data_IF_075971489902
#
_entry.id   IF_075971489902
#
_cell.length_a   1.000
_cell.length_b   1.000
_cell.length_c   1.000
_cell.angle_alpha   90.00
_cell.angle_beta   90.00
_cell.angle_gamma   90.00
#
_symmetry.space_group_name_H-M   'P 1'
#
loop_
_entity.id
_entity.type
_entity.pdbx_description
1 polymer ?
#
# COMPACT_ATOMS: atom_id res chain seq x y z
N UNK A 1 38.62 1.18 -14.24
CA UNK A 1 37.15 1.66 -13.43
C UNK A 1 36.77 3.04 -13.82
N UNK A 2 35.88 3.49 -14.36
CA UNK A 2 36.06 5.13 -14.55
C UNK A 2 35.20 5.61 -12.80
N UNK A 3 35.80 6.14 -12.44
CA UNK A 3 35.11 6.73 -10.83
C UNK A 3 33.92 8.05 -11.74
N UNK A 4 32.87 7.01 -10.92
CA UNK A 4 30.97 7.64 -11.76
C UNK A 4 31.42 9.01 -10.58
N UNK A 5 30.79 10.00 -11.44
CA UNK A 5 30.72 11.52 -10.71
C UNK A 5 29.93 11.40 -9.56
N UNK A 6 29.95 12.20 -8.41
CA UNK A 6 28.87 12.09 -7.39
C UNK A 6 27.60 11.96 -7.38
N UNK A 7 27.00 12.77 -8.79
CA UNK A 7 25.52 13.21 -9.48
C UNK A 7 25.37 11.58 -10.07
N UNK A 8 26.23 11.13 -11.06
CA UNK A 8 25.62 9.81 -11.26
C UNK A 8 25.39 8.80 -10.57
N UNK A 9 26.42 8.78 -9.07
CA UNK A 9 25.79 7.63 -8.28
C UNK A 9 24.67 8.01 -7.75
N UNK A 10 24.03 9.30 -7.57
CA UNK A 10 23.07 9.99 -6.64
C UNK A 10 21.57 9.84 -7.79
N UNK A 11 22.08 9.81 -9.11
CA UNK A 11 20.67 9.55 -10.10
C UNK A 11 20.40 7.68 -9.93
N UNK A 12 21.56 7.25 -9.67
CA UNK A 12 21.95 5.35 -9.97
C UNK A 12 20.72 5.05 -8.74
N UNK A 13 21.75 5.62 -7.45
CA UNK A 13 20.62 5.55 -6.17
C UNK A 13 19.40 5.85 -6.02
N UNK A 14 18.94 7.06 -6.90
CA UNK A 14 17.67 7.32 -6.32
C UNK A 14 16.69 6.43 -7.65
N UNK A 15 17.07 6.33 -8.53
CA UNK A 15 16.53 4.99 -9.71
C UNK A 15 16.12 3.78 -8.68
N UNK A 16 17.16 3.07 -8.10
CA UNK A 16 17.21 1.76 -7.35
C UNK A 16 16.21 1.53 -6.50
N UNK A 17 15.83 3.20 -5.58
CA UNK A 17 15.36 3.53 -4.18
C UNK A 17 13.38 3.42 -5.27
N UNK A 18 13.71 3.64 -6.72
CA UNK A 18 12.16 4.03 -7.01
C UNK A 18 11.65 2.60 -7.46
N UNK A 19 12.93 1.88 -8.22
CA UNK A 19 12.31 0.50 -8.81
C UNK A 19 12.31 -0.03 -7.19
N UNK A 20 13.32 -0.63 -6.43
CA UNK A 20 13.15 -1.44 -5.29
C UNK A 20 11.42 -1.08 -4.54
N UNK A 21 11.23 -0.31 -4.53
CA UNK A 21 9.84 0.52 -3.85
C UNK A 21 8.61 0.11 -5.02
N UNK A 22 8.78 -0.06 -6.45
CA UNK A 22 7.89 -0.51 -6.93
C UNK A 22 8.00 -2.24 -7.18
N UNK A 23 8.39 -2.67 -6.90
CA UNK A 23 8.87 -3.72 -7.30
C UNK A 23 8.69 -4.77 -5.52
N UNK A 24 8.76 -3.93 -4.86
CA UNK A 24 8.53 -5.05 -3.54
C UNK A 24 7.06 -5.19 -3.69
N UNK A 25 7.16 -6.46 -2.69
CA UNK A 25 5.63 -6.97 -2.64
C UNK A 25 4.64 -6.14 -1.56
N UNK A 26 3.48 -5.95 -1.48
CA UNK A 26 2.71 -5.59 -0.77
C UNK A 26 2.72 -6.36 0.30
N UNK A 27 2.95 -6.41 1.73
CA UNK A 27 1.90 -7.02 2.71
C UNK A 27 1.29 -8.15 2.53
N UNK A 28 0.76 -9.42 3.33
CA UNK A 28 -0.11 -10.19 3.11
C UNK A 28 -1.09 -10.17 4.61
N UNK A 29 -1.71 -9.08 4.89
CA UNK A 29 -2.67 -8.96 6.09
C UNK A 29 -3.81 -9.92 6.07
N UNK A 30 -4.00 -10.64 7.06
CA UNK A 30 -4.88 -11.61 7.17
C UNK A 30 -5.90 -11.33 8.58
N UNK A 31 -6.45 -11.10 8.51
CA UNK A 31 -7.36 -11.48 9.64
C UNK A 31 -9.17 -11.65 10.06
N UNK A 32 -9.29 -12.50 10.97
CA UNK A 32 -10.25 -13.26 10.96
C UNK A 32 -11.64 -12.32 12.37
N UNK A 33 -13.20 -11.87 11.98
CA UNK A 33 -13.83 -10.85 12.49
C UNK A 33 -15.14 -11.38 13.20
N UNK A 34 -15.38 -11.62 13.94
CA UNK A 34 -17.12 -12.46 14.11
C UNK A 34 -17.72 -11.17 14.30
N UNK A 35 -19.39 -11.69 14.34
CA UNK A 35 -20.35 -10.26 14.32
C UNK A 35 -20.13 -9.80 15.38
N UNK A 36 -19.88 -8.65 15.87
CA UNK A 36 -19.97 -8.04 16.73
C UNK A 36 -18.46 -7.19 17.24
N UNK A 37 -17.70 -7.97 16.53
CA UNK A 37 -16.73 -7.93 16.55
C UNK A 37 -15.25 -6.69 15.70
N UNK A 38 -14.23 -5.78 15.96
CA UNK A 38 -14.12 -4.87 14.95
C UNK A 38 -12.59 -4.93 15.28
N UNK A 39 -11.62 -4.66 14.66
CA UNK A 39 -9.97 -4.56 14.47
C UNK A 39 -9.91 -3.61 13.36
N UNK A 40 -8.18 -3.63 13.60
CA UNK A 40 -7.48 -3.22 12.11
C UNK A 40 -6.44 -3.72 11.97
N UNK A 41 -6.39 -3.97 10.24
CA UNK A 41 -5.91 -4.68 9.51
C UNK A 41 -5.07 -3.89 8.75
N UNK A 42 -3.84 -3.67 9.23
CA UNK A 42 -3.01 -2.07 8.39
C UNK A 42 -3.86 -0.67 9.21
N UNK A 43 -3.95 -0.31 7.99
CA UNK A 43 -4.59 1.40 7.96
C UNK A 43 -5.92 0.79 7.97
N UNK A 44 -6.76 -0.03 7.57
CA UNK A 44 -8.35 -0.15 7.25
C UNK A 44 -8.78 -1.05 9.00
N UNK A 45 -9.91 0.12 9.50
CA UNK A 45 -10.51 -0.51 10.33
C UNK A 45 -11.91 -1.51 9.36
N UNK A 46 -11.65 -2.62 10.13
CA UNK A 46 -12.53 -4.18 9.86
C UNK A 46 -13.43 -4.04 11.17
N UNK A 47 -14.88 -3.64 10.76
CA UNK A 47 -15.99 -4.08 11.54
C UNK A 47 -17.37 -5.33 10.83
N UNK A 48 -17.65 -5.61 12.07
CA UNK A 48 -19.05 -6.93 11.30
C UNK A 48 -19.86 -6.44 11.97
N UNK A 49 -21.06 -6.61 11.94
CA UNK A 49 -22.37 -5.86 12.50
C UNK A 49 -23.46 -6.47 11.91
N UNK A 50 -24.23 -6.65 12.54
CA UNK A 50 -25.54 -7.25 12.02
C UNK A 50 -24.82 -7.94 10.50
N UNK A 51 -24.29 -9.01 10.94
CA UNK A 51 -24.02 -9.97 9.77
C UNK A 51 -23.18 -9.23 8.36
N UNK A 52 -22.96 -7.94 8.20
CA UNK A 52 -22.44 -7.17 7.56
C UNK A 52 -20.53 -6.59 7.68
N UNK A 53 -19.73 -6.92 6.53
CA UNK A 53 -18.63 -6.70 6.70
C UNK A 53 -18.55 -5.52 6.33
N UNK A 54 -17.47 -4.42 6.91
CA UNK A 54 -17.84 -3.10 6.36
C UNK A 54 -15.86 -3.09 6.69
N UNK A 55 -15.12 -2.83 5.75
CA UNK A 55 -13.61 -2.00 5.74
C UNK A 55 -13.59 -0.57 5.51
N UNK A 56 -13.30 -0.16 6.42
CA UNK A 56 -13.08 1.80 6.20
C UNK A 56 -11.85 1.81 6.13
N UNK A 57 -10.95 2.86 5.36
CA UNK A 57 -10.18 3.73 5.23
C UNK A 57 -10.43 5.26 6.06
N UNK A 58 -9.07 6.03 6.31
CA UNK A 58 -9.68 7.35 6.94
C UNK A 58 -10.12 7.79 5.82
N UNK A 59 -10.04 7.65 4.62
CA UNK A 59 -11.29 8.57 3.68
C UNK A 59 -13.07 8.14 3.81
N UNK A 60 -13.14 6.90 4.54
CA UNK A 60 -14.48 6.19 4.30
C UNK A 60 -14.48 4.66 4.09
N UNK A 61 -15.99 4.48 3.48
CA UNK A 61 -15.88 3.11 3.67
C UNK A 61 -15.16 3.09 2.34
N UNK A 62 -14.23 1.87 2.21
CA UNK A 62 -13.81 0.88 1.07
C UNK A 62 -14.27 -0.35 0.64
N UNK A 63 -14.71 -1.14 1.13
CA UNK A 63 -15.64 -2.27 1.01
C UNK A 63 -16.59 -2.78 2.24
N UNK A 64 -17.68 -3.32 1.40
CA UNK A 64 -19.15 -3.98 2.58
C UNK A 64 -19.09 -5.01 1.46
N UNK A 65 -19.58 -6.12 2.65
CA UNK A 65 -20.12 -7.20 1.76
C UNK A 65 -21.26 -7.68 2.64
N UNK A 66 -21.96 -8.70 2.63
CA UNK A 66 -22.72 -9.20 3.31
C UNK A 66 -22.81 -10.78 2.61
N UNK A 67 -22.79 -11.75 3.19
CA UNK A 67 -22.43 -12.99 3.07
C UNK A 67 -21.56 -13.28 1.96
N UNK A 68 -21.99 -13.86 0.79
CA UNK A 68 -21.41 -13.83 -0.41
C UNK A 68 -21.93 -12.88 -1.08
N UNK A 69 -22.59 -11.97 -1.00
CA UNK A 69 -23.25 -10.79 -1.40
C UNK A 69 -22.29 -9.67 -1.78
N UNK A 70 -21.18 -8.85 -2.64
CA UNK A 70 -20.61 -7.68 -2.61
C UNK A 70 -21.58 -6.57 -2.89
N UNK A 71 -21.72 -5.98 -1.61
CA UNK A 71 -22.54 -4.63 -2.24
C UNK A 71 -21.57 -3.42 -2.34
N UNK A 72 -20.11 -3.27 -1.67
CA UNK A 72 -18.91 -2.28 -2.17
C UNK A 72 -17.68 -2.59 -2.45
N UNK A 73 -16.84 -2.37 -3.38
CA UNK A 73 -15.88 -2.83 -3.70
C UNK A 73 -14.53 -1.41 -4.76
N UNK A 74 -14.10 -0.49 -3.26
CA UNK A 74 -13.29 0.49 -3.75
C UNK A 74 -11.77 -0.43 -3.81
N UNK A 75 -11.65 -1.07 -2.98
CA UNK A 75 -9.99 -1.79 -3.29
C UNK A 75 -10.39 -3.60 -3.46
N UNK A 76 -8.79 -3.84 -3.89
CA UNK A 76 -8.96 -5.50 -3.97
C UNK A 76 -8.74 -5.75 -2.64
N UNK A 77 -9.31 -6.80 -2.39
CA UNK A 77 -9.62 -7.17 -0.85
C UNK A 77 -10.40 -8.46 -1.09
N UNK A 78 -9.89 -9.64 -0.70
CA UNK A 78 -10.16 -11.20 -0.89
C UNK A 78 -11.07 -11.33 0.78
N UNK A 79 -11.81 -11.85 1.29
CA UNK A 79 -12.48 -12.37 2.12
C UNK A 79 -13.49 -14.11 1.65
N UNK A 80 -13.64 -13.94 3.06
CA UNK A 80 -14.15 -15.65 3.02
C UNK A 80 -14.63 -15.39 4.29
N UNK A 81 -16.61 -16.28 4.24
CA UNK A 81 -17.55 -16.01 5.08
C UNK A 81 -17.77 -17.82 5.46
N UNK A 82 -17.59 -17.95 6.97
CA UNK A 82 -18.05 -18.95 7.59
C UNK A 82 -19.21 -18.60 8.31
N UNK A 83 -20.07 -19.56 8.38
CA UNK A 83 -21.53 -19.63 8.86
C UNK A 83 -21.34 -20.61 10.72
N UNK A 84 -20.03 -21.14 10.72
CA UNK A 84 -20.24 -21.65 11.99
C UNK A 84 -19.70 -20.82 13.37
N UNK A 85 -19.95 -19.83 12.87
CA UNK A 85 -19.63 -18.23 13.87
C UNK A 85 -20.24 -17.02 13.57
N UNK A 86 -20.81 -16.88 12.21
CA UNK A 86 -20.89 -15.90 11.37
C UNK A 86 -19.46 -14.95 11.34
N UNK A 87 -18.74 -15.32 10.67
CA UNK A 87 -17.44 -14.96 10.75
C UNK A 87 -16.63 -14.98 9.67
N UNK A 88 -15.80 -13.81 9.70
CA UNK A 88 -15.44 -13.45 8.20
C UNK A 88 -13.83 -13.33 8.39
N UNK A 89 -13.11 -14.14 7.02
CA UNK A 89 -11.67 -13.66 7.35
C UNK A 89 -11.47 -12.97 6.32
N UNK A 90 -10.82 -12.01 6.21
CA UNK A 90 -10.33 -10.71 5.37
C UNK A 90 -8.95 -10.85 5.19
N UNK A 91 -8.57 -10.82 3.82
CA UNK A 91 -7.25 -11.07 3.46
C UNK A 91 -6.70 -9.47 2.92
N UNK A 92 -5.92 -8.55 3.01
CA UNK A 92 -5.62 -7.54 1.96
C UNK A 92 -4.16 -7.56 1.51
N UNK A 93 -4.09 -7.32 0.34
CA UNK A 93 -2.49 -6.86 0.02
C UNK A 93 -2.21 -5.51 0.52
N UNK A 94 -1.89 -4.86 1.56
CA UNK A 94 -1.34 -3.87 2.13
C UNK A 94 -0.02 -3.58 1.42
N UNK A 95 -0.03 -2.29 0.94
CA UNK A 95 1.35 -1.66 0.60
C UNK A 95 1.66 -0.74 0.77
N UNK A 96 2.40 -0.27 2.54
CA UNK A 96 2.26 0.89 3.34
C UNK A 96 2.87 2.03 2.68
N UNK A 97 2.05 2.88 3.51
CA UNK A 97 2.37 4.90 3.25
C UNK A 97 3.75 4.93 2.95
N UNK A 98 4.49 4.24 3.48
CA UNK A 98 6.04 4.75 3.38
C UNK A 98 6.87 4.02 2.48
N UNK A 99 6.43 3.09 1.34
CA UNK A 99 6.29 2.82 0.34
C UNK A 99 6.51 3.95 -0.51
N UNK A 100 5.18 4.55 -0.84
CA UNK A 100 5.17 5.89 -1.59
C UNK A 100 5.77 7.03 -1.35
N UNK A 101 6.12 7.38 -0.08
CA UNK A 101 7.26 8.38 0.56
C UNK A 101 8.39 8.03 0.04
N UNK A 102 9.28 6.88 0.09
CA UNK A 102 10.42 5.99 -0.63
C UNK A 102 10.15 6.23 -2.14
N UNK A 103 9.39 6.14 -2.82
CA UNK A 103 9.79 5.84 -4.19
C UNK A 103 9.52 7.60 -4.55
N UNK A 104 9.12 8.74 -3.92
CA UNK A 104 8.79 9.88 -4.03
C UNK A 104 9.58 10.34 -3.66
N UNK A 105 11.01 10.13 -3.12
CA UNK A 105 12.08 10.46 -2.56
C UNK A 105 12.92 9.86 -3.49
N UNK A 106 13.04 8.94 -4.08
CA UNK A 106 13.99 8.21 -5.15
C UNK A 106 13.67 9.00 -6.20
N UNK A 107 12.70 9.27 -6.73
CA UNK A 107 12.18 10.31 -8.28
C UNK A 107 12.57 11.70 -8.30
N UNK A 108 12.42 11.93 -6.39
CA UNK A 108 13.17 13.51 -6.40
C UNK A 108 14.63 13.27 -6.35
N UNK A 109 15.46 12.86 -5.77
CA UNK A 109 16.73 12.36 -6.00
C UNK A 109 17.21 12.34 -7.46
N UNK A 110 16.55 11.35 -8.27
CA UNK A 110 17.33 10.94 -9.46
C UNK A 110 17.11 12.77 -10.50
N UNK A 111 15.76 13.42 -10.33
CA UNK A 111 15.00 14.59 -11.02
C UNK A 111 16.25 15.65 -10.58
N UNK A 112 16.21 16.05 -9.29
CA UNK A 112 17.44 16.81 -8.74
C UNK A 112 18.76 16.83 -8.98
N UNK A 113 19.68 15.31 -9.18
CA UNK A 113 20.65 14.72 -9.85
C UNK A 113 20.67 15.19 -11.39
N UNK A 114 20.11 14.78 -11.84
CA UNK A 114 19.64 15.32 -13.26
C UNK A 114 19.75 16.62 -13.83
N UNK A 115 18.76 17.62 -13.03
CA UNK A 115 18.74 19.01 -12.95
C UNK A 115 19.88 19.60 -12.84
N UNK A 116 20.84 19.48 -12.00
CA UNK A 116 22.00 19.33 -11.25
C UNK A 116 23.07 19.80 -12.63
N UNK A 117 22.66 18.31 -13.48
CA UNK A 117 24.24 18.13 -14.06
C UNK A 117 23.15 18.76 -15.22
N UNK A 118 21.92 18.87 -15.97
CA UNK A 118 21.92 19.58 -16.95
C UNK A 118 21.84 21.04 -16.95
N UNK A 119 21.54 21.55 -15.32
CA UNK A 119 21.56 23.18 -16.09
C UNK A 119 22.38 23.86 -15.31
N UNK A 120 22.67 23.23 -14.13
CA UNK A 120 23.87 23.77 -12.56
C UNK A 120 25.27 23.06 -13.09
N UNK A 121 25.70 22.29 -13.35
CA UNK A 121 27.25 21.91 -13.53
C UNK A 121 28.01 22.79 -14.82
N UNK A 122 27.31 22.94 -15.72
CA UNK A 122 28.23 23.74 -16.66
C UNK A 122 28.11 24.89 -17.14
N UNK A 123 27.31 26.02 -16.06
CA UNK A 123 27.48 27.23 -16.23
C UNK A 123 28.42 27.77 -15.47
#
# INVERSE_FOLDING_TARGET
MRNMDAEELLMVAGIAIALATLLMPGQQLSGTFCDGQSGRLGDYLVSVSSGYLRVSSQSGDVFVAWKDMLILRKVWLDYTYSEDGNCYTVEIRYKGVHYIYAFAAGLSLTGGAFFYMAFLKYR
#
